data_IF_983460172958
#
_entry.id   IF_983460172958
#
_cell.length_a   1.000
_cell.length_b   1.000
_cell.length_c   1.000
_cell.angle_alpha   90.00
_cell.angle_beta   90.00
_cell.angle_gamma   90.00
#
_symmetry.space_group_name_H-M   'P 1'
#
loop_
_entity.id
_entity.type
_entity.pdbx_description
1 polymer ?
#
# COMPACT_ATOMS: atom_id res chain seq x y z
N UNK A 1 -19.88 2.24 -11.90
CA UNK A 1 -18.84 3.07 -12.89
C UNK A 1 -17.43 2.21 -12.45
N UNK A 2 -16.33 2.34 -13.44
CA UNK A 2 -14.89 1.86 -13.32
C UNK A 2 -14.26 2.75 -12.92
N UNK A 3 -13.89 1.91 -11.55
CA UNK A 3 -12.85 2.35 -10.59
C UNK A 3 -11.53 3.31 -11.69
N UNK A 4 -11.04 4.91 -11.18
CA UNK A 4 -9.81 4.89 -12.32
C UNK A 4 -8.65 4.02 -11.38
N UNK A 5 -7.96 3.78 -12.86
CA UNK A 5 -6.99 2.87 -12.83
C UNK A 5 -5.45 3.71 -11.82
N UNK A 6 -4.93 3.30 -11.40
CA UNK A 6 -3.60 3.94 -11.01
C UNK A 6 -2.20 3.47 -11.69
N UNK A 7 -1.07 3.34 -11.50
CA UNK A 7 0.32 3.04 -11.82
C UNK A 7 0.61 1.85 -10.11
N UNK A 8 1.65 0.97 -10.25
CA UNK A 8 1.96 0.91 -9.21
C UNK A 8 2.41 2.07 -8.10
N UNK A 9 3.53 2.35 -8.93
CA UNK A 9 4.49 4.22 -8.32
C UNK A 9 3.46 4.90 -7.64
N UNK A 10 2.45 5.35 -8.36
CA UNK A 10 1.28 6.15 -7.89
C UNK A 10 0.17 5.14 -6.31
N UNK A 11 0.09 3.96 -6.43
CA UNK A 11 -0.48 3.78 -5.42
C UNK A 11 0.18 3.34 -4.40
N UNK A 12 1.97 3.02 -4.38
CA UNK A 12 2.55 2.87 -3.80
C UNK A 12 2.69 4.55 -3.04
N UNK A 13 2.79 5.71 -3.72
CA UNK A 13 2.62 7.05 -3.54
C UNK A 13 1.66 7.44 -2.28
N UNK A 14 0.20 7.08 -2.85
CA UNK A 14 -0.50 7.15 -1.91
C UNK A 14 -0.80 6.36 -0.70
N UNK A 15 -0.16 4.94 -0.71
CA UNK A 15 0.04 4.60 0.22
C UNK A 15 0.85 5.23 1.92
N UNK A 16 2.63 5.62 0.97
CA UNK A 16 3.26 6.45 1.86
C UNK A 16 2.72 7.70 2.17
N UNK A 17 1.53 8.62 1.34
CA UNK A 17 1.01 9.17 2.18
C UNK A 17 0.31 9.31 2.77
N UNK A 18 -0.89 8.11 3.20
CA UNK A 18 -2.05 8.21 3.88
C UNK A 18 -0.58 7.62 5.56
N UNK A 19 -0.06 6.95 5.50
CA UNK A 19 1.32 6.65 6.16
C UNK A 19 1.55 7.73 7.01
N UNK A 20 2.17 8.55 5.98
CA UNK A 20 2.20 10.03 7.09
C UNK A 20 1.15 10.72 7.49
N UNK A 21 0.13 10.48 7.28
CA UNK A 21 -1.02 11.34 7.30
C UNK A 21 -1.56 10.45 8.71
N UNK A 22 -1.60 9.61 9.07
CA UNK A 22 -2.34 8.22 10.09
C UNK A 22 -1.04 8.02 11.03
N UNK A 23 0.29 8.45 10.89
CA UNK A 23 1.33 7.95 11.62
C UNK A 23 2.59 8.58 11.45
N UNK A 24 3.31 9.39 12.54
CA UNK A 24 4.33 10.26 12.26
C UNK A 24 5.66 9.37 12.31
N UNK A 25 5.42 8.06 11.58
CA UNK A 25 6.50 7.05 11.19
C UNK A 25 7.67 7.66 10.17
N UNK A 26 8.73 7.06 10.05
CA UNK A 26 9.29 7.15 8.89
C UNK A 26 8.55 6.06 7.51
N UNK A 27 8.42 6.70 6.82
CA UNK A 27 8.05 6.63 4.91
C UNK A 27 9.00 5.50 4.53
N UNK A 28 10.69 5.44 5.03
CA UNK A 28 11.24 4.78 4.40
C UNK A 28 11.08 3.18 4.40
N UNK A 29 9.94 2.90 4.75
CA UNK A 29 9.98 1.50 4.45
C UNK A 29 9.76 1.45 3.04
N UNK A 30 10.38 0.00 2.47
CA UNK A 30 10.08 -0.35 1.45
C UNK A 30 8.99 -1.59 1.01
N UNK A 31 7.61 -0.09 0.31
CA UNK A 31 7.03 -1.49 -0.02
C UNK A 31 6.60 -1.61 -1.33
N UNK A 32 5.84 -2.40 -1.87
CA UNK A 32 5.88 -2.58 -3.32
C UNK A 32 4.48 -2.72 -4.14
N UNK A 33 3.70 -2.52 -4.28
CA UNK A 33 2.64 -3.03 -4.86
C UNK A 33 2.28 -3.51 -6.02
N UNK A 34 2.04 -5.10 -6.02
CA UNK A 34 1.70 -6.49 -6.77
C UNK A 34 0.54 -6.58 -6.99
N UNK A 35 0.29 -7.34 -8.58
CA UNK A 35 -0.82 -7.87 -8.98
C UNK A 35 -1.53 -9.13 -7.58
N UNK A 36 -2.64 -9.20 -7.50
CA UNK A 36 -2.83 -10.11 -6.53
C UNK A 36 -4.24 -10.25 -6.98
N UNK A 37 -4.34 -11.97 -7.28
CA UNK A 37 -5.84 -12.37 -7.95
C UNK A 37 -6.39 -11.19 -8.87
N UNK A 38 -7.46 -11.39 -8.60
CA UNK A 38 -8.77 -9.78 -9.62
C UNK A 38 -8.08 -8.46 -8.74
N UNK A 39 -7.12 -8.42 -8.35
CA UNK A 39 -7.00 -6.97 -7.47
C UNK A 39 -5.49 -6.50 -7.22
N UNK A 40 -4.78 -6.06 -6.68
CA UNK A 40 -3.65 -5.71 -6.29
C UNK A 40 -3.69 -5.83 -4.33
N UNK A 41 -2.36 -6.22 -4.06
CA UNK A 41 -1.92 -5.70 -2.81
C UNK A 41 -0.44 -5.33 -2.78
N UNK A 42 -0.15 -4.96 -1.30
CA UNK A 42 0.88 -4.34 -1.18
C UNK A 42 1.68 -5.32 -0.53
N UNK A 43 3.29 -5.72 -0.97
CA UNK A 43 3.91 -6.32 0.15
C UNK A 43 5.27 -5.35 0.55
N UNK A 44 5.16 -5.37 1.77
CA UNK A 44 6.49 -4.65 2.24
C UNK A 44 8.09 -5.59 2.65
N UNK A 45 8.79 -5.03 2.02
CA UNK A 45 10.02 -5.61 2.05
C UNK A 45 11.16 -5.22 2.47
N UNK A 46 10.71 -4.76 4.01
CA UNK A 46 11.64 -4.50 4.72
C UNK A 46 12.71 -5.79 5.58
N UNK A 47 14.16 -5.76 5.13
CA UNK A 47 15.23 -6.42 5.79
C UNK A 47 14.89 -6.36 7.54
N UNK A 48 14.57 -7.28 8.22
CA UNK A 48 14.40 -6.75 9.35
C UNK A 48 13.23 -8.15 10.14
N UNK A 49 13.78 -8.78 11.40
CA UNK A 49 13.58 -9.54 12.03
C UNK A 49 11.52 -8.81 12.96
N UNK A 50 11.45 -7.67 13.00
CA UNK A 50 10.21 -7.29 13.23
C UNK A 50 9.83 -6.84 11.92
N UNK A 51 8.90 -7.25 11.32
CA UNK A 51 7.71 -6.58 10.72
C UNK A 51 7.18 -6.46 11.99
N UNK A 52 6.53 -4.92 12.20
CA UNK A 52 6.16 -4.44 13.35
C UNK A 52 4.45 -4.65 13.20
N UNK A 53 4.03 -5.86 13.20
CA UNK A 53 2.57 -6.07 12.82
C UNK A 53 1.62 -5.34 13.02
N UNK A 54 1.41 -4.03 13.90
CA UNK A 54 0.91 -2.70 14.08
C UNK A 54 1.14 -2.22 12.33
N UNK A 55 2.16 -2.10 11.79
CA UNK A 55 2.68 -1.46 10.74
C UNK A 55 1.95 -2.19 9.53
N UNK A 56 2.14 -3.38 9.40
CA UNK A 56 1.41 -4.51 8.46
C UNK A 56 -0.19 -3.96 8.56
N UNK A 57 -0.82 -4.30 9.33
CA UNK A 57 -2.48 -4.13 9.73
C UNK A 57 -2.10 -2.72 9.10
N UNK A 58 -2.04 -1.47 9.46
CA UNK A 58 -2.18 -0.13 9.08
C UNK A 58 -2.08 0.07 7.16
N UNK A 59 -0.71 -0.77 6.71
CA UNK A 59 -0.63 -0.96 5.54
C UNK A 59 -1.61 -1.28 5.17
N UNK A 60 -1.91 -2.51 5.41
CA UNK A 60 -3.39 -3.44 4.92
C UNK A 60 -4.44 -2.83 4.45
N UNK A 61 -4.79 -1.84 6.00
CA UNK A 61 -5.99 -0.96 5.64
C UNK A 61 -6.15 0.02 5.05
N UNK A 62 -4.76 0.77 4.92
CA UNK A 62 -4.94 1.58 3.69
C UNK A 62 -4.54 1.37 2.61
N UNK A 63 -4.37 -0.03 2.30
CA UNK A 63 -4.26 -0.32 0.51
C UNK A 63 -5.97 -1.23 0.70
N UNK A 64 -6.24 -1.58 1.67
CA UNK A 64 -7.78 -2.14 1.61
C UNK A 64 -8.23 -1.25 1.16
N UNK A 65 -8.28 0.40 1.48
CA UNK A 65 -8.94 1.61 1.53
C UNK A 65 -8.87 1.72 -0.37
N UNK A 66 -7.78 1.68 -0.12
CA UNK A 66 -7.08 2.40 -2.13
C UNK A 66 -8.11 1.44 -2.80
N UNK A 67 -8.20 0.03 -2.78
CA UNK A 67 -8.21 -1.04 -3.44
C UNK A 67 -9.71 -0.88 -3.76
N UNK A 68 -10.36 -0.34 -2.98
CA UNK A 68 -12.03 -0.05 -2.87
C UNK A 68 -12.12 1.11 -4.25
N UNK A 69 -10.92 2.14 -3.95
CA UNK A 69 -11.29 3.14 -5.20
C UNK A 69 -10.38 3.46 -6.42
N UNK A 70 -9.43 2.54 -6.39
CA UNK A 70 -8.53 2.26 -7.55
C UNK A 70 -8.19 0.92 -8.01
N UNK A 71 -8.70 0.82 -9.30
CA UNK A 71 -7.54 -0.82 -9.43
C UNK A 71 -6.05 -0.36 -10.30
N UNK A 72 -5.25 -1.53 -9.61
CA UNK A 72 -4.36 -1.48 -10.32
C UNK A 72 -3.93 -1.45 -11.98
N UNK A 73 -2.94 -0.63 -12.80
CA UNK A 73 -3.06 -0.14 -13.86
C UNK A 73 -1.96 -1.11 -14.16
N UNK A 74 -2.27 -2.40 -15.52
CA UNK A 74 -1.51 -3.11 -15.91
C UNK A 74 -0.96 -2.49 -17.19
#
# INVERSE_FOLDING_TARGET
>A
MKKPAKTREELEAAIRLEMEDVSDWPTDLAISVVPHEDSWKVEIMTDGPQQDAERCDMIEAIANRLRNQFDLKG
#
